data_IF_180724158495
#
_entry.id   IF_180724158495
#
_cell.length_a   1.000
_cell.length_b   1.000
_cell.length_c   1.000
_cell.angle_alpha   90.00
_cell.angle_beta   90.00
_cell.angle_gamma   90.00
#
_symmetry.space_group_name_H-M   'P 1'
#
loop_
_entity.id
_entity.type
_entity.pdbx_description
1 polymer ?
#
# COMPACT_ATOMS: atom_id res chain seq x y z
N UNK A 1 -57.14 21.36 -44.53
CA UNK A 1 -56.25 21.59 -43.57
C UNK A 1 -55.16 20.70 -43.20
N UNK A 2 -53.96 21.10 -43.43
CA UNK A 2 -52.45 20.29 -43.50
C UNK A 2 -52.10 20.06 -44.56
N UNK A 3 -52.74 19.99 -45.79
CA UNK A 3 -52.06 19.46 -47.17
C UNK A 3 -51.38 21.02 -47.79
N UNK A 4 -50.35 20.64 -48.46
CA UNK A 4 -49.31 21.37 -49.43
C UNK A 4 -50.09 21.77 -50.52
N UNK A 5 -49.35 22.41 -51.61
CA UNK A 5 -50.09 23.02 -52.63
C UNK A 5 -50.01 21.55 -53.86
N UNK A 6 -49.25 20.40 -53.52
CA UNK A 6 -49.27 19.59 -54.33
C UNK A 6 -50.58 18.63 -53.62
N UNK A 7 -51.33 18.84 -52.74
CA UNK A 7 -52.13 17.80 -51.91
C UNK A 7 -51.57 16.81 -51.32
N UNK A 8 -50.95 16.94 -50.73
CA UNK A 8 -49.84 16.10 -49.77
C UNK A 8 -50.22 16.45 -48.68
N UNK A 9 -50.58 15.75 -47.42
CA UNK A 9 -50.44 15.99 -46.08
C UNK A 9 -49.26 16.59 -45.52
N UNK A 10 -48.48 17.44 -44.96
CA UNK A 10 -47.27 18.03 -44.38
C UNK A 10 -47.26 19.04 -43.09
N UNK A 11 -47.47 18.93 -42.78
CA UNK A 11 -47.75 19.65 -41.36
C UNK A 11 -46.43 19.21 -40.32
N UNK A 12 -46.05 20.43 -40.12
CA UNK A 12 -44.58 20.63 -38.50
C UNK A 12 -45.64 21.64 -37.45
N UNK A 13 -45.34 20.48 -36.79
CA UNK A 13 -45.80 20.91 -35.43
C UNK A 13 -44.30 21.40 -34.62
N UNK A 14 -44.64 22.74 -33.82
CA UNK A 14 -43.39 23.13 -32.81
C UNK A 14 -44.17 23.94 -31.84
N UNK A 15 -42.74 23.58 -30.68
CA UNK A 15 -43.65 24.28 -29.64
C UNK A 15 -42.38 25.50 -28.83
N UNK A 16 -43.07 26.61 -29.25
CA UNK A 16 -42.38 27.69 -29.02
C UNK A 16 -42.01 27.96 -27.43
N UNK A 17 -43.38 28.00 -26.91
CA UNK A 17 -43.85 28.25 -25.76
C UNK A 17 -44.25 27.14 -24.99
N UNK A 18 -43.49 26.68 -23.65
CA UNK A 18 -44.39 25.20 -23.09
C UNK A 18 -45.90 25.47 -22.97
N UNK A 19 -46.39 24.33 -23.85
CA UNK A 19 -48.02 23.86 -23.59
C UNK A 19 -48.96 25.11 -24.61
N UNK A 20 -48.29 25.54 -25.90
CA UNK A 20 -48.32 26.17 -26.94
C UNK A 20 -47.64 25.60 -27.92
N UNK A 21 -49.19 24.74 -28.66
CA UNK A 21 -48.53 24.46 -30.50
C UNK A 21 -48.74 25.14 -31.33
N UNK A 22 -47.62 25.48 -32.33
CA UNK A 22 -47.75 26.02 -33.76
C UNK A 22 -47.53 25.22 -35.11
N UNK A 23 -48.30 25.16 -35.88
CA UNK A 23 -48.09 24.09 -36.96
C UNK A 23 -48.24 25.16 -38.13
N UNK A 24 -47.32 24.52 -38.92
CA UNK A 24 -47.09 25.45 -40.52
C UNK A 24 -47.51 23.91 -41.66
N UNK A 25 -47.51 24.18 -42.64
CA UNK A 25 -47.76 23.46 -43.58
C UNK A 25 -46.28 23.44 -44.43
N UNK A 26 -45.81 22.28 -44.32
CA UNK A 26 -44.37 22.36 -45.19
C UNK A 26 -44.56 21.89 -46.76
N UNK A 27 -44.16 23.16 -47.81
CA UNK A 27 -44.25 22.98 -48.98
C UNK A 27 -43.05 21.93 -50.06
N UNK A 28 -43.61 21.60 -51.23
CA UNK A 28 -42.92 20.70 -52.14
C UNK A 28 -41.53 21.45 -51.99
N UNK A 29 -41.02 22.31 -52.02
CA UNK A 29 -40.23 23.02 -52.12
C UNK A 29 -39.22 22.61 -50.80
N UNK A 30 -39.50 22.48 -49.66
CA UNK A 30 -39.12 22.61 -48.80
C UNK A 30 -38.58 20.69 -48.55
N UNK A 31 -39.49 19.60 -49.00
CA UNK A 31 -39.49 18.32 -49.08
C UNK A 31 -38.57 17.87 -50.60
N UNK A 32 -38.57 18.98 -51.13
CA UNK A 32 -37.18 18.35 -52.17
C UNK A 32 -36.08 19.71 -51.71
N UNK A 33 -35.57 20.01 -51.08
CA UNK A 33 -34.66 20.60 -50.90
C UNK A 33 -33.39 19.89 -50.84
N UNK A 34 -32.33 19.81 -51.69
CA UNK A 34 -31.30 18.62 -51.82
C UNK A 34 -30.20 19.81 -50.97
N UNK A 35 -30.22 21.69 -50.89
CA UNK A 35 -28.85 22.01 -50.12
C UNK A 35 -28.22 21.11 -49.08
N UNK A 36 -27.07 21.18 -49.20
CA UNK A 36 -26.41 20.40 -47.93
C UNK A 36 -26.26 21.29 -47.04
N UNK A 37 -26.68 20.58 -45.69
CA UNK A 37 -26.55 20.90 -44.71
C UNK A 37 -24.73 20.79 -43.82
N UNK A 38 -24.99 21.23 -42.58
CA UNK A 38 -23.54 21.34 -41.75
C UNK A 38 -22.78 19.70 -42.30
N UNK A 39 -24.00 19.24 -41.93
CA UNK A 39 -23.33 17.48 -42.05
C UNK A 39 -23.08 16.92 -43.70
N UNK A 40 -22.66 17.98 -44.23
CA UNK A 40 -22.86 17.73 -46.18
C UNK A 40 -23.71 16.76 -46.58
N UNK A 41 -25.00 16.50 -45.54
CA UNK A 41 -26.17 15.55 -45.86
C UNK A 41 -27.09 16.80 -46.47
N UNK A 42 -28.39 16.02 -47.87
CA UNK A 42 -29.10 17.19 -48.15
C UNK A 42 -29.91 17.36 -47.02
N UNK A 43 -30.25 18.50 -47.20
CA UNK A 43 -31.48 19.14 -45.92
C UNK A 43 -32.86 18.19 -45.64
N UNK A 44 -33.13 17.94 -47.08
CA UNK A 44 -34.38 16.92 -46.81
C UNK A 44 -34.59 15.32 -47.12
N UNK A 45 -32.68 15.06 -45.86
CA UNK A 45 -32.46 13.82 -45.74
C UNK A 45 -33.79 13.10 -44.47
N UNK A 46 -34.16 14.06 -43.52
CA UNK A 46 -35.05 13.62 -42.90
C UNK A 46 -36.04 12.70 -43.81
N UNK A 47 -36.67 13.72 -44.93
CA UNK A 47 -37.96 13.34 -45.28
C UNK A 47 -37.33 11.40 -46.25
N UNK A 48 -36.43 12.10 -47.10
CA UNK A 48 -35.73 10.93 -48.23
C UNK A 48 -35.47 9.89 -47.47
N UNK A 49 -34.51 9.61 -45.90
CA UNK A 49 -34.22 8.81 -45.99
C UNK A 49 -34.95 7.78 -45.50
N UNK A 50 -36.18 7.87 -45.22
CA UNK A 50 -37.08 6.88 -44.28
C UNK A 50 -37.83 6.27 -45.96
N UNK A 51 -38.00 7.03 -46.68
CA UNK A 51 -38.60 6.74 -48.03
C UNK A 51 -37.50 5.52 -48.39
N UNK A 52 -36.49 5.56 -48.64
CA UNK A 52 -35.31 4.78 -49.76
C UNK A 52 -35.00 3.99 -48.92
N UNK A 53 -34.64 3.52 -47.34
CA UNK A 53 -34.24 2.38 -46.42
C UNK A 53 -35.54 1.64 -45.82
N UNK A 54 -37.03 2.35 -46.61
CA UNK A 54 -37.71 1.65 -45.34
C UNK A 54 -37.59 1.33 -43.67
N UNK A 55 -37.14 2.10 -43.14
CA UNK A 55 -36.19 2.12 -41.86
C UNK A 55 -35.75 3.28 -40.81
N UNK A 56 -36.62 3.04 -39.99
CA UNK A 56 -35.97 4.38 -38.85
C UNK A 56 -34.47 4.72 -39.47
N UNK A 57 -34.51 6.47 -39.78
CA UNK A 57 -33.23 7.16 -39.53
C UNK A 57 -32.99 7.71 -38.65
N UNK A 58 -32.33 8.61 -38.35
CA UNK A 58 -31.43 9.63 -37.11
C UNK A 58 -30.64 10.14 -38.48
N UNK A 59 -31.08 11.75 -38.39
CA UNK A 59 -30.74 12.54 -39.17
C UNK A 59 -29.82 13.06 -38.45
N UNK A 60 -28.43 13.10 -38.78
CA UNK A 60 -27.09 14.07 -38.28
C UNK A 60 -27.43 15.57 -38.07
N UNK A 61 -27.09 16.33 -37.24
CA UNK A 61 -27.13 17.76 -37.22
C UNK A 61 -27.15 18.70 -37.69
N UNK A 62 -28.20 19.93 -37.76
CA UNK A 62 -28.08 20.52 -39.28
C UNK A 62 -29.46 21.48 -38.50
N UNK A 63 -29.12 22.84 -38.86
CA UNK A 63 -30.56 24.23 -38.52
C UNK A 63 -31.46 23.91 -40.07
N UNK A 64 -32.56 24.25 -38.81
CA UNK A 64 -34.06 24.36 -39.11
C UNK A 64 -34.56 25.98 -38.48
N UNK A 65 -35.14 26.46 -39.19
CA UNK A 65 -36.07 27.69 -38.70
C UNK A 65 -37.33 27.44 -37.80
N UNK A 66 -36.84 27.67 -36.76
CA UNK A 66 -38.34 27.40 -36.07
C UNK A 66 -39.07 28.32 -35.25
N UNK A 67 -40.16 28.50 -35.63
CA UNK A 67 -40.79 30.13 -35.23
C UNK A 67 -40.39 31.13 -35.64
N UNK A 68 -39.25 31.61 -36.69
CA UNK A 68 -38.30 32.44 -37.25
C UNK A 68 -36.87 32.71 -36.63
N UNK A 69 -36.35 31.58 -35.90
CA UNK A 69 -35.77 31.58 -35.60
C UNK A 69 -34.48 29.82 -35.66
N UNK A 70 -33.30 30.23 -36.25
CA UNK A 70 -32.41 28.96 -36.33
C UNK A 70 -31.94 28.24 -35.37
N UNK A 71 -32.29 27.06 -34.69
CA UNK A 71 -32.29 25.96 -34.39
C UNK A 71 -31.66 24.95 -34.54
N UNK A 72 -30.69 24.49 -33.83
CA UNK A 72 -29.59 23.44 -34.16
C UNK A 72 -30.19 21.87 -33.55
N UNK A 73 -30.67 21.26 -35.12
CA UNK A 73 -31.07 19.83 -33.70
C UNK A 73 -31.13 18.90 -34.91
N UNK A 74 -31.13 17.51 -34.53
CA UNK A 74 -31.12 16.39 -34.74
C UNK A 74 -32.78 15.78 -35.21
N UNK A 75 -32.68 15.14 -35.62
CA UNK A 75 -33.95 14.88 -36.07
C UNK A 75 -34.27 12.77 -36.24
N UNK A 76 -35.22 12.17 -35.99
CA UNK A 76 -35.51 10.34 -35.71
C UNK A 76 -37.15 11.01 -36.46
N UNK A 77 -36.36 9.92 -37.94
CA UNK A 77 -37.38 9.89 -38.76
C UNK A 77 -38.05 8.45 -39.29
N UNK A 78 -39.26 8.11 -39.19
CA UNK A 78 -39.97 6.86 -39.05
C UNK A 78 -40.80 6.69 -40.33
N UNK A 79 -40.42 5.26 -41.19
CA UNK A 79 -41.74 5.28 -42.20
C UNK A 79 -42.86 5.32 -42.25
N UNK A 80 -43.95 5.32 -42.08
CA UNK A 80 -45.00 5.16 -41.75
C UNK A 80 -45.52 3.78 -43.18
N UNK A 81 -45.50 2.86 -42.70
CA UNK A 81 -45.72 1.17 -43.13
C UNK A 81 -47.37 1.01 -43.67
N UNK A 82 -47.84 0.46 -44.31
CA UNK A 82 -49.02 0.35 -44.84
C UNK A 82 -49.15 -0.72 -45.96
N UNK A 83 -49.47 -2.42 -45.56
CA UNK A 83 -49.60 -3.27 -46.64
C UNK A 83 -48.16 -3.44 -46.83
N UNK A 84 -46.63 -3.29 -45.94
CA UNK A 84 -45.78 -3.34 -47.21
C UNK A 84 -45.28 -2.48 -47.46
N UNK A 85 -45.69 -1.09 -48.01
CA UNK A 85 -45.41 -0.21 -48.87
C UNK A 85 -45.35 1.41 -47.89
N UNK A 86 -44.11 2.03 -47.75
CA UNK A 86 -44.26 3.25 -47.17
C UNK A 86 -45.48 4.30 -47.56
N UNK A 87 -46.08 4.75 -47.02
CA UNK A 87 -47.43 5.62 -47.22
C UNK A 87 -46.77 7.25 -46.49
N UNK A 88 -46.10 7.46 -45.74
CA UNK A 88 -45.69 8.40 -45.15
C UNK A 88 -44.19 8.85 -44.53
N UNK A 89 -43.97 9.64 -43.68
CA UNK A 89 -42.81 10.12 -42.78
C UNK A 89 -43.26 10.79 -42.00
N UNK A 90 -42.82 10.43 -40.79
CA UNK A 90 -43.23 10.66 -39.36
C UNK A 90 -41.45 11.39 -39.16
N UNK A 91 -41.34 12.91 -38.34
CA UNK A 91 -40.18 13.17 -37.64
C UNK A 91 -40.44 13.31 -36.12
N UNK A 92 -39.30 13.48 -35.86
CA UNK A 92 -39.50 14.15 -34.29
C UNK A 92 -37.98 14.90 -33.94
N UNK A 93 -37.93 16.28 -34.21
CA UNK A 93 -37.06 17.01 -34.00
C UNK A 93 -36.74 17.00 -32.55
N UNK A 94 -35.11 17.30 -32.18
CA UNK A 94 -34.84 17.62 -31.20
C UNK A 94 -33.14 18.36 -31.02
N UNK A 95 -33.37 19.47 -30.19
CA UNK A 95 -32.57 20.49 -30.28
C UNK A 95 -31.13 20.38 -29.58
N UNK A 96 -30.06 20.31 -30.09
CA UNK A 96 -29.11 19.88 -29.85
C UNK A 96 -28.41 20.82 -28.47
N UNK A 97 -29.21 21.64 -28.29
CA UNK A 97 -28.94 22.70 -26.77
C UNK A 97 -29.56 20.78 -25.60
N UNK A 98 -30.95 20.55 -25.97
CA UNK A 98 -31.08 19.50 -24.50
C UNK A 98 -29.68 17.96 -24.90
N UNK A 99 -29.74 17.74 -25.87
CA UNK A 99 -27.75 16.85 -25.78
C UNK A 99 -27.21 17.50 -25.07
N UNK A 100 -26.71 18.75 -25.54
CA UNK A 100 -25.50 19.79 -25.04
C UNK A 100 -25.67 20.10 -22.76
N UNK A 101 -27.10 19.90 -22.38
CA UNK A 101 -27.20 19.74 -21.03
C UNK A 101 -27.41 18.77 -20.26
N UNK A 102 -27.58 17.47 -21.15
CA UNK A 102 -27.26 15.82 -20.51
C UNK A 102 -25.73 15.63 -20.66
N UNK A 103 -24.74 16.22 -21.80
CA UNK A 103 -23.25 16.10 -22.07
C UNK A 103 -23.30 17.31 -20.56
N UNK A 104 -23.52 18.45 -20.20
CA UNK A 104 -23.31 18.68 -19.06
C UNK A 104 -23.89 18.31 -17.97
N UNK A 105 -24.74 17.79 -17.49
CA UNK A 105 -25.08 17.11 -16.40
C UNK A 105 -24.25 16.12 -15.74
N UNK A 106 -23.90 15.32 -17.15
CA UNK A 106 -23.05 14.04 -17.13
C UNK A 106 -21.51 14.44 -17.14
N UNK A 107 -20.78 15.36 -17.36
CA UNK A 107 -19.54 15.99 -17.23
C UNK A 107 -19.58 16.26 -15.12
N UNK A 108 -19.87 16.97 -14.56
CA UNK A 108 -20.46 17.53 -13.46
C UNK A 108 -19.93 16.47 -12.52
N UNK A 109 -21.32 15.24 -12.81
CA UNK A 109 -21.02 13.93 -11.87
C UNK A 109 -19.46 12.80 -12.82
N UNK A 110 -18.87 13.42 -13.71
CA UNK A 110 -17.50 12.29 -14.06
C UNK A 110 -16.45 12.90 -13.34
N UNK A 111 -16.43 12.22 -12.56
CA UNK A 111 -14.79 12.52 -11.62
C UNK A 111 -14.87 13.93 -11.22
N UNK A 112 -15.64 14.48 -10.78
CA UNK A 112 -15.78 15.75 -9.48
C UNK A 112 -15.98 16.84 -11.24
N UNK A 113 -16.09 16.48 -11.93
CA UNK A 113 -16.27 17.37 -13.31
C UNK A 113 -14.86 17.71 -13.74
N UNK A 114 -13.75 16.79 -13.92
CA UNK A 114 -12.19 16.60 -14.23
C UNK A 114 -12.44 15.72 -15.58
N UNK A 115 -13.74 15.07 -15.53
CA UNK A 115 -13.85 14.30 -16.84
C UNK A 115 -14.80 15.19 -18.18
N UNK A 116 -14.31 14.79 -19.32
CA UNK A 116 -15.24 15.47 -20.45
C UNK A 116 -16.06 14.46 -21.22
N UNK A 117 -17.27 15.04 -21.76
CA UNK A 117 -18.01 14.24 -22.82
C UNK A 117 -18.23 14.94 -24.04
N UNK A 118 -18.06 14.57 -25.10
CA UNK A 118 -18.40 14.59 -26.31
C UNK A 118 -19.54 13.87 -27.00
N UNK A 119 -20.66 14.09 -27.41
CA UNK A 119 -21.84 13.38 -28.53
C UNK A 119 -21.29 13.24 -30.03
N UNK A 120 -20.76 12.34 -30.67
CA UNK A 120 -20.52 12.91 -32.32
C UNK A 120 -21.38 11.81 -32.58
N UNK A 121 -22.26 12.48 -33.82
CA UNK A 121 -22.64 12.31 -34.74
C UNK A 121 -22.31 11.00 -35.82
N UNK A 122 -22.64 10.04 -36.56
CA UNK A 122 -21.91 9.00 -37.64
C UNK A 122 -20.97 9.99 -38.56
N UNK A 123 -21.78 10.95 -39.45
CA UNK A 123 -20.66 12.32 -39.96
C UNK A 123 -19.36 13.01 -39.26
N UNK A 124 -19.04 13.24 -37.87
CA UNK A 124 -18.49 13.65 -36.90
C UNK A 124 -19.15 15.00 -36.64
N UNK A 125 -19.86 15.43 -36.29
CA UNK A 125 -20.54 16.47 -35.95
C UNK A 125 -21.06 16.41 -34.11
N UNK A 126 -20.15 16.98 -33.73
CA UNK A 126 -20.35 17.55 -32.13
C UNK A 126 -21.97 17.79 -32.27
N UNK A 127 -22.26 16.44 -31.36
CA UNK A 127 -24.04 17.20 -30.83
C UNK A 127 -24.07 17.12 -29.51
N UNK A 128 -23.04 16.88 -29.19
CA UNK A 128 -22.89 17.70 -27.29
C UNK A 128 -21.47 17.64 -27.20
N UNK A 129 -21.26 19.00 -26.57
CA UNK A 129 -19.50 18.82 -26.19
C UNK A 129 -19.54 19.61 -24.51
N UNK A 130 -18.74 19.16 -23.34
CA UNK A 130 -18.71 19.29 -22.00
C UNK A 130 -17.44 20.71 -21.67
N UNK A 131 -16.96 20.47 -22.78
CA UNK A 131 -15.84 22.05 -22.50
C UNK A 131 -16.18 23.48 -23.32
N UNK A 132 -16.94 23.05 -24.29
CA UNK A 132 -17.24 24.81 -25.07
C UNK A 132 -18.64 24.08 -25.71
N UNK A 133 -19.81 25.25 -25.61
CA UNK A 133 -20.73 25.35 -25.76
C UNK A 133 -20.53 25.37 -27.71
N UNK A 134 -20.16 26.64 -27.76
CA UNK A 134 -19.60 27.31 -29.00
C UNK A 134 -19.05 25.78 -30.64
N UNK A 135 -18.77 25.22 -29.77
CA UNK A 135 -18.48 23.50 -30.80
C UNK A 135 -19.54 22.55 -31.06
N UNK A 136 -20.75 23.19 -30.51
CA UNK A 136 -21.96 22.64 -31.30
C UNK A 136 -22.46 22.71 -32.25
N UNK A 137 -22.52 21.41 -33.60
CA UNK A 137 -22.86 21.52 -34.73
C UNK A 137 -21.36 21.39 -35.46
N UNK A 138 -20.54 21.82 -35.00
CA UNK A 138 -18.87 22.02 -35.65
C UNK A 138 -18.09 20.40 -35.69
N UNK A 139 -17.85 20.36 -36.58
CA UNK A 139 -16.71 18.98 -36.80
C UNK A 139 -15.77 18.97 -36.41
N UNK A 140 -15.03 17.67 -35.79
CA UNK A 140 -14.42 17.19 -34.73
C UNK A 140 -13.09 18.18 -34.57
N UNK A 141 -12.54 18.43 -36.22
CA UNK A 141 -11.41 19.03 -36.20
C UNK A 141 -11.28 20.71 -35.24
N UNK A 142 -12.67 20.88 -35.07
CA UNK A 142 -12.58 21.93 -34.55
C UNK A 142 -12.43 22.06 -32.89
N UNK A 143 -12.71 20.84 -32.47
CA UNK A 143 -12.02 20.47 -30.96
C UNK A 143 -11.14 20.26 -30.75
N UNK A 144 -10.80 18.91 -31.51
CA UNK A 144 -9.65 18.31 -31.48
C UNK A 144 -8.65 18.26 -32.31
N UNK A 145 -8.30 18.84 -33.09
CA UNK A 145 -7.35 19.05 -34.26
C UNK A 145 -6.53 18.37 -34.50
N UNK A 146 -5.80 17.68 -34.67
CA UNK A 146 -4.72 16.48 -35.50
C UNK A 146 -5.18 15.47 -35.13
N UNK A 147 -5.97 15.03 -34.01
CA UNK A 147 -6.39 14.07 -33.18
C UNK A 147 -8.00 13.64 -34.17
N UNK A 148 -8.70 14.66 -34.16
CA UNK A 148 -10.09 14.67 -34.79
C UNK A 148 -9.63 13.32 -35.77
N UNK A 149 -8.82 13.20 -37.23
CA UNK A 149 -9.30 12.27 -37.89
C UNK A 149 -9.16 10.58 -37.45
N UNK A 150 -8.43 10.26 -36.45
CA UNK A 150 -8.09 9.23 -35.86
C UNK A 150 -9.90 9.21 -35.25
N UNK A 151 -10.49 9.60 -34.54
CA UNK A 151 -11.93 9.92 -33.68
C UNK A 151 -12.68 9.59 -34.76
N UNK A 152 -12.77 10.83 -35.94
CA UNK A 152 -13.83 10.14 -37.16
C UNK A 152 -13.63 8.92 -37.47
N UNK A 153 -12.69 8.03 -37.33
CA UNK A 153 -12.07 6.98 -37.94
C UNK A 153 -12.75 5.85 -37.14
N UNK A 154 -12.78 6.32 -35.85
CA UNK A 154 -13.02 5.28 -34.62
C UNK A 154 -14.36 5.59 -34.61
N UNK A 155 -15.26 6.51 -34.56
CA UNK A 155 -16.63 6.44 -34.71
C UNK A 155 -17.11 5.85 -35.67
N UNK A 156 -16.62 6.07 -37.07
CA UNK A 156 -16.92 5.10 -38.26
C UNK A 156 -16.98 3.54 -37.89
N UNK A 157 -16.07 3.51 -37.28
CA UNK A 157 -16.03 1.57 -36.95
C UNK A 157 -17.30 1.14 -36.14
N UNK A 158 -17.25 2.23 -35.26
CA UNK A 158 -18.56 1.59 -34.50
C UNK A 158 -18.44 0.77 -33.42
N UNK A 159 -17.35 0.33 -33.17
CA UNK A 159 -16.90 -0.48 -32.04
C UNK A 159 -15.79 0.07 -30.99
N UNK A 160 -16.05 0.07 -29.40
CA UNK A 160 -15.49 0.81 -28.37
C UNK A 160 -13.86 1.21 -28.30
N UNK A 161 -13.19 1.92 -28.39
CA UNK A 161 -11.82 2.06 -28.58
C UNK A 161 -11.61 3.06 -27.02
N UNK A 162 -10.28 2.80 -26.94
CA UNK A 162 -9.59 3.21 -25.51
C UNK A 162 -8.10 3.94 -26.50
N UNK A 163 -7.82 5.14 -26.26
CA UNK A 163 -6.83 5.45 -26.59
C UNK A 163 -6.31 6.50 -25.05
N UNK A 164 -5.12 6.06 -24.94
CA UNK A 164 -4.41 6.10 -24.09
C UNK A 164 -2.93 7.50 -24.62
N UNK A 165 -2.91 8.84 -24.03
CA UNK A 165 -2.27 9.74 -24.65
C UNK A 165 -1.40 9.83 -22.94
N UNK A 166 0.00 10.45 -22.89
CA UNK A 166 0.57 10.77 -21.77
C UNK A 166 -0.05 10.71 -20.76
N UNK A 167 -0.86 11.72 -20.74
CA UNK A 167 -1.56 12.23 -19.50
C UNK A 167 -3.09 12.43 -19.98
N UNK A 168 -3.82 11.73 -20.81
CA UNK A 168 -5.40 11.80 -21.17
C UNK A 168 -5.73 10.71 -21.33
N UNK A 169 -6.56 9.89 -20.85
CA UNK A 169 -7.23 8.76 -21.26
C UNK A 169 -8.88 9.26 -21.86
N UNK A 170 -8.74 8.79 -23.68
CA UNK A 170 -10.18 9.11 -24.19
C UNK A 170 -10.89 7.44 -24.03
N UNK A 171 -11.86 7.20 -24.10
CA UNK A 171 -12.73 6.40 -24.18
C UNK A 171 -14.03 6.40 -25.34
N UNK A 172 -14.17 5.98 -26.59
CA UNK A 172 -15.24 5.75 -27.43
C UNK A 172 -15.50 4.60 -27.42
N UNK A 173 -17.83 5.08 -26.92
CA UNK A 173 -18.45 4.07 -26.95
C UNK A 173 -19.40 4.26 -28.01
N UNK A 174 -19.66 3.35 -29.09
CA UNK A 174 -20.79 3.73 -29.64
C UNK A 174 -22.17 3.40 -28.89
N UNK A 175 -23.03 4.07 -29.55
CA UNK A 175 -25.13 3.91 -29.12
C UNK A 175 -25.41 4.05 -30.07
N UNK A 176 -26.57 3.58 -30.42
CA UNK A 176 -27.56 3.86 -31.31
C UNK A 176 -28.83 4.55 -30.88
N UNK A 177 -29.10 5.92 -30.72
CA UNK A 177 -30.08 6.29 -30.02
C UNK A 177 -31.65 5.86 -30.41
N UNK A 178 -31.81 4.83 -31.21
CA UNK A 178 -32.61 3.97 -31.34
C UNK A 178 -32.46 2.38 -32.12
N UNK A 179 -33.20 1.35 -31.97
CA UNK A 179 -32.99 0.25 -32.40
C UNK A 179 -33.06 0.54 -34.00
N UNK A 180 -31.63 0.08 -34.28
CA UNK A 180 -31.42 0.09 -35.74
C UNK A 180 -31.37 1.05 -36.64
N UNK A 181 -30.86 2.81 -35.86
CA UNK A 181 -30.36 3.65 -36.57
C UNK A 181 -28.58 3.23 -36.84
N UNK A 182 -27.97 4.05 -37.40
CA UNK A 182 -26.48 4.45 -37.17
C UNK A 182 -26.26 4.68 -36.17
N UNK A 183 -25.15 3.79 -35.77
CA UNK A 183 -24.78 4.39 -34.72
C UNK A 183 -23.53 5.61 -33.92
N UNK A 184 -24.05 6.70 -33.24
CA UNK A 184 -23.71 7.98 -32.62
C UNK A 184 -22.63 6.96 -31.80
N UNK A 185 -21.45 8.00 -31.16
CA UNK A 185 -20.70 7.68 -30.32
C UNK A 185 -20.49 8.47 -29.06
N UNK A 186 -20.20 8.19 -28.03
CA UNK A 186 -19.65 8.96 -26.71
C UNK A 186 -18.52 9.42 -26.32
N UNK A 187 -17.34 10.30 -26.69
CA UNK A 187 -16.48 9.98 -26.14
C UNK A 187 -16.39 10.42 -24.74
N UNK A 188 -15.76 10.24 -24.00
CA UNK A 188 -15.24 10.45 -22.55
C UNK A 188 -13.39 10.81 -22.23
N UNK A 189 -13.21 11.57 -21.87
CA UNK A 189 -11.82 11.87 -21.63
C UNK A 189 -11.74 12.00 -20.35
N UNK A 190 -10.79 12.06 -19.86
CA UNK A 190 -9.79 12.07 -17.93
C UNK A 190 -9.21 11.92 -18.07
N UNK A 191 -8.35 13.14 -17.28
CA UNK A 191 -6.87 12.99 -16.95
C UNK A 191 -6.46 11.68 -16.55
N UNK A 192 -5.43 11.06 -16.69
CA UNK A 192 -4.67 9.49 -16.14
C UNK A 192 -4.35 9.99 -14.65
N UNK A 193 -4.45 11.54 -14.54
CA UNK A 193 -4.06 11.17 -12.93
C UNK A 193 -5.20 11.66 -11.87
N UNK A 194 -6.25 11.92 -12.53
CA UNK A 194 -7.49 11.82 -11.95
C UNK A 194 -7.73 10.48 -11.88
N UNK A 195 -7.67 9.67 -12.49
CA UNK A 195 -8.01 7.88 -12.43
C UNK A 195 -7.26 7.32 -11.69
N UNK A 196 -6.00 8.00 -11.71
CA UNK A 196 -5.29 6.98 -10.55
C UNK A 196 -5.01 7.77 -9.57
N UNK A 197 -5.40 9.01 -9.14
CA UNK A 197 -5.64 9.72 -7.84
C UNK A 197 -6.37 8.53 -6.87
N UNK A 198 -7.28 7.50 -6.73
CA UNK A 198 -7.46 6.65 -5.55
C UNK A 198 -6.23 5.54 -5.27
N UNK A 199 -5.62 5.10 -6.21
CA UNK A 199 -4.28 4.51 -6.09
C UNK A 199 -3.40 5.20 -6.10
N UNK A 200 -2.95 6.29 -6.19
CA UNK A 200 -1.94 6.60 -5.45
C UNK A 200 -2.22 7.60 -3.96
N UNK A 201 -3.44 7.92 -3.73
CA UNK A 201 -3.78 8.15 -2.48
C UNK A 201 -3.64 6.84 -1.33
N UNK A 202 -3.77 5.95 -2.36
CA UNK A 202 -3.28 4.44 -1.14
C UNK A 202 -1.94 3.99 -1.20
N UNK A 203 -1.55 4.20 -2.07
CA UNK A 203 0.28 4.30 -2.24
C UNK A 203 0.71 4.96 -1.39
N UNK A 204 0.54 6.17 -1.43
CA UNK A 204 0.78 7.21 -0.01
C UNK A 204 0.18 6.79 1.52
N UNK A 205 -0.57 6.32 1.71
CA UNK A 205 -1.30 5.93 2.86
C UNK A 205 -0.11 4.51 3.28
N UNK A 206 -0.18 3.89 2.29
CA UNK A 206 0.55 2.29 2.41
C UNK A 206 1.75 2.66 2.78
N UNK A 207 2.80 3.57 2.10
CA UNK A 207 3.79 4.47 2.19
C UNK A 207 3.86 4.91 3.79
N UNK A 208 3.09 5.55 4.32
CA UNK A 208 2.98 6.17 5.64
C UNK A 208 2.97 5.08 6.58
N UNK A 209 1.88 3.84 6.45
CA UNK A 209 1.64 2.72 7.60
C UNK A 209 3.18 1.96 7.23
N UNK A 210 4.36 1.87 6.40
CA UNK A 210 5.25 1.09 6.21
C UNK A 210 5.93 1.97 7.21
N UNK A 211 6.54 2.83 7.19
CA UNK A 211 7.45 3.78 7.87
C UNK A 211 7.21 4.02 9.26
N UNK A 212 6.11 4.27 9.28
CA UNK A 212 5.78 3.87 11.19
C UNK A 212 5.75 2.43 11.57
N UNK A 213 5.44 1.34 10.72
CA UNK A 213 5.44 0.30 11.36
C UNK A 213 6.79 -0.35 11.63
N UNK A 214 8.19 0.33 10.39
CA UNK A 214 9.31 0.27 10.21
C UNK A 214 9.75 0.76 11.70
N UNK A 215 9.64 2.19 12.23
CA UNK A 215 9.97 2.46 13.34
C UNK A 215 9.76 2.12 14.55
N UNK A 216 8.26 1.73 14.68
CA UNK A 216 7.49 1.03 15.45
C UNK A 216 8.76 -0.33 15.95
N UNK A 217 9.20 -1.21 15.14
CA UNK A 217 9.59 -2.53 15.03
C UNK A 217 11.00 -2.04 15.17
N UNK A 218 11.65 -0.89 14.80
CA UNK A 218 13.12 -0.66 14.92
C UNK A 218 12.80 -0.58 16.40
N UNK A 219 12.18 0.53 17.21
CA UNK A 219 11.92 0.84 18.51
C UNK A 219 12.47 -0.52 19.44
N UNK A 220 11.08 -1.30 19.07
CA UNK A 220 11.23 -2.64 19.93
C UNK A 220 12.23 -3.62 19.48
N UNK A 221 12.95 -4.02 18.25
CA UNK A 221 14.13 -4.58 18.53
C UNK A 221 15.28 -3.82 19.38
N UNK A 222 15.42 -2.57 19.67
CA UNK A 222 16.30 -1.71 20.22
C UNK A 222 15.85 -1.94 22.00
N UNK A 223 14.73 -1.96 21.92
CA UNK A 223 14.07 -2.24 23.81
C UNK A 223 14.42 -3.93 23.85
N UNK A 224 14.47 -4.49 23.25
CA UNK A 224 14.55 -6.39 23.22
C UNK A 224 16.11 -6.13 23.16
N UNK A 225 17.07 -5.70 22.67
CA UNK A 225 18.57 -5.75 22.73
C UNK A 225 18.94 -5.29 24.06
N UNK A 226 18.40 -4.28 24.33
CA UNK A 226 18.92 -3.21 25.80
C UNK A 226 18.23 -4.56 26.69
N UNK A 227 17.48 -4.96 26.88
CA UNK A 227 16.55 -6.28 28.05
C UNK A 227 17.26 -7.37 27.90
N UNK A 228 17.88 -8.00 26.75
CA UNK A 228 18.93 -8.81 27.02
C UNK A 228 20.20 -8.39 27.44
N UNK A 229 20.68 -7.63 27.16
CA UNK A 229 22.26 -6.99 28.06
C UNK A 229 21.76 -7.03 29.37
N UNK A 230 21.02 -6.38 29.78
CA UNK A 230 20.40 -5.71 31.51
C UNK A 230 20.36 -7.32 31.73
N UNK A 231 19.55 -8.38 31.33
CA UNK A 231 19.73 -9.90 31.98
C UNK A 231 21.07 -10.28 31.93
N UNK A 232 21.82 -10.66 30.76
CA UNK A 232 23.06 -10.54 31.12
C UNK A 232 24.12 -10.44 32.21
N UNK A 233 23.83 -9.28 31.93
CA UNK A 233 24.65 -8.12 33.33
C UNK A 233 23.98 -8.58 34.09
N UNK A 234 23.04 -8.58 35.07
CA UNK A 234 22.16 -9.30 35.64
C UNK A 234 22.99 -10.96 36.68
N UNK A 235 23.16 -11.79 35.20
CA UNK A 235 22.84 -13.19 35.42
C UNK A 235 24.65 -12.88 35.96
N UNK A 236 25.27 -12.11 34.79
CA UNK A 236 26.88 -12.29 35.45
C UNK A 236 27.43 -11.81 36.57
N UNK A 237 26.62 -11.16 37.18
CA UNK A 237 26.95 -10.39 38.75
C UNK A 237 26.58 -11.41 39.74
N UNK A 238 25.12 -11.79 39.40
CA UNK A 238 24.63 -12.72 40.04
C UNK A 238 25.16 -14.20 40.38
N UNK A 239 25.27 -14.91 39.51
CA UNK A 239 25.90 -16.21 39.24
C UNK A 239 27.69 -16.08 39.04
N UNK A 240 27.75 -15.53 38.09
CA UNK A 240 29.71 -15.86 37.60
C UNK A 240 30.40 -15.59 38.95
N UNK A 241 30.35 -14.30 39.21
CA UNK A 241 31.05 -13.78 40.05
C UNK A 241 31.10 -14.60 41.64
N UNK A 242 30.22 -14.88 42.01
CA UNK A 242 30.35 -15.67 43.27
C UNK A 242 30.95 -17.12 42.55
N UNK A 243 30.48 -17.96 41.78
CA UNK A 243 31.21 -19.01 41.47
C UNK A 243 32.49 -18.72 41.04
N UNK A 244 33.77 -17.56 40.73
CA UNK A 244 34.43 -17.55 40.18
C UNK A 244 35.16 -17.03 41.66
N UNK A 245 34.95 -16.56 42.30
CA UNK A 245 35.17 -16.20 44.24
C UNK A 245 35.78 -17.29 44.71
N UNK A 246 34.76 -18.55 45.00
CA UNK A 246 34.79 -19.79 44.97
C UNK A 246 36.28 -20.79 44.40
N UNK A 247 35.97 -20.46 43.03
CA UNK A 247 37.07 -21.32 42.08
C UNK A 247 38.76 -20.25 42.52
N UNK A 248 38.44 -19.15 42.58
CA UNK A 248 39.47 -18.17 43.04
C UNK A 248 40.08 -18.87 44.30
N UNK A 249 39.51 -19.02 45.89
CA UNK A 249 39.95 -19.27 47.22
C UNK A 249 40.36 -20.97 46.90
N UNK A 250 39.31 -21.97 46.07
CA UNK A 250 40.24 -23.43 46.08
C UNK A 250 41.28 -23.12 45.71
N UNK A 251 41.40 -22.32 44.44
CA UNK A 251 43.20 -22.65 43.55
C UNK A 251 44.10 -21.60 45.14
N UNK A 252 43.62 -20.91 45.86
CA UNK A 252 44.62 -19.96 46.97
C UNK A 252 45.03 -21.16 48.00
N UNK A 253 43.94 -22.01 48.27
CA UNK A 253 44.15 -22.79 49.30
C UNK A 253 44.84 -24.06 48.69
N UNK A 254 44.82 -25.09 47.35
CA UNK A 254 45.66 -25.43 46.65
C UNK A 254 47.10 -25.61 46.02
N UNK A 255 47.29 -23.67 46.37
CA UNK A 255 48.75 -23.52 45.55
C UNK A 255 49.33 -23.53 47.08
N UNK A 256 48.76 -23.43 48.21
CA UNK A 256 49.59 -23.89 49.30
C UNK A 256 50.60 -22.47 50.61
N UNK A 257 49.27 -21.45 49.85
CA UNK A 257 49.51 -19.94 51.01
C UNK A 257 48.35 -19.32 51.32
N UNK A 258 47.50 -20.71 51.88
CA UNK A 258 46.14 -21.40 52.10
C UNK A 258 45.28 -20.71 53.28
N UNK A 259 45.01 -18.98 53.32
CA UNK A 259 44.56 -18.21 54.36
C UNK A 259 42.94 -19.39 54.84
N UNK A 260 43.27 -19.51 55.30
CA UNK A 260 41.84 -20.96 56.10
C UNK A 260 41.20 -19.35 56.90
N UNK A 261 41.31 -18.54 56.85
CA UNK A 261 40.77 -17.72 57.90
C UNK A 261 39.46 -16.85 56.86
N UNK A 262 39.85 -16.64 55.68
CA UNK A 262 38.67 -16.06 54.81
C UNK A 262 37.44 -17.00 54.65
N UNK A 263 36.00 -15.83 54.83
CA UNK A 263 34.67 -16.76 54.64
C UNK A 263 34.43 -15.85 52.65
N UNK A 264 33.73 -16.98 52.49
CA UNK A 264 32.70 -16.20 51.23
C UNK A 264 31.39 -15.73 51.79
N UNK A 265 31.53 -14.42 51.33
CA UNK A 265 30.46 -13.38 52.02
C UNK A 265 29.30 -13.07 50.66
N UNK A 266 28.67 -14.31 50.84
CA UNK A 266 27.51 -14.11 49.73
C UNK A 266 26.07 -13.92 50.62
N UNK A 267 25.20 -13.30 50.24
CA UNK A 267 23.76 -12.91 50.99
C UNK A 267 22.69 -13.51 50.37
N UNK A 268 23.30 -14.52 48.94
CA UNK A 268 21.72 -14.85 48.65
C UNK A 268 21.24 -16.32 49.47
N UNK A 269 19.70 -16.63 48.91
CA UNK A 269 19.20 -17.52 49.90
C UNK A 269 19.40 -18.36 48.62
N UNK A 270 19.72 -18.44 47.19
CA UNK A 270 19.75 -18.94 46.59
C UNK A 270 20.98 -21.06 46.43
N UNK A 271 21.02 -21.29 45.69
CA UNK A 271 21.94 -22.52 45.74
C UNK A 271 23.05 -21.81 46.08
N UNK A 272 23.52 -20.66 45.39
CA UNK A 272 24.87 -20.23 45.58
C UNK A 272 25.07 -19.86 47.18
N UNK A 273 24.38 -19.60 47.61
CA UNK A 273 24.31 -18.94 49.05
C UNK A 273 24.17 -20.29 50.20
N UNK A 274 23.47 -21.18 49.44
CA UNK A 274 24.12 -22.80 50.07
C UNK A 274 25.45 -23.11 49.93
N UNK A 275 26.10 -23.00 48.74
CA UNK A 275 26.90 -23.82 48.66
C UNK A 275 28.23 -22.96 49.26
N UNK A 276 28.63 -21.45 49.18
CA UNK A 276 29.10 -20.41 50.21
C UNK A 276 28.89 -21.20 51.97
N UNK A 277 27.57 -21.39 52.12
CA UNK A 277 27.37 -21.86 53.37
C UNK A 277 28.31 -22.79 54.00
N UNK A 278 28.14 -24.17 52.93
CA UNK A 278 28.63 -25.20 52.73
C UNK A 278 30.17 -25.36 53.09
N UNK A 279 30.83 -24.30 51.77
CA UNK A 279 31.88 -24.04 51.87
C UNK A 279 32.72 -23.52 53.39
N UNK A 280 31.95 -22.72 53.89
CA UNK A 280 32.54 -21.53 55.07
C UNK A 280 32.37 -22.92 56.18
N UNK A 281 31.69 -23.50 56.58
CA UNK A 281 31.78 -24.74 57.40
C UNK A 281 32.71 -25.53 57.63
N UNK A 282 33.20 -26.10 56.10
CA UNK A 282 34.49 -26.84 55.90
C UNK A 282 35.72 -26.37 56.27
N UNK A 283 35.58 -24.69 55.70
CA UNK A 283 36.71 -24.40 56.24
C UNK A 283 36.42 -24.15 57.81
N UNK A 284 35.74 -23.75 58.76
CA UNK A 284 35.89 -23.75 60.36
C UNK A 284 35.94 -25.22 60.54
N UNK A 285 35.55 -26.56 59.81
CA UNK A 285 36.10 -27.89 60.43
C UNK A 285 37.58 -28.30 60.26
N UNK A 286 37.94 -27.53 59.12
CA UNK A 286 39.60 -27.94 58.71
C UNK A 286 40.66 -26.53 58.98
N UNK A 287 40.20 -25.33 59.54
CA UNK A 287 41.00 -24.92 60.72
C UNK A 287 42.09 -24.91 61.43
N UNK A 288 40.72 -25.71 62.69
CA UNK A 288 41.31 -26.61 64.01
C UNK A 288 41.87 -27.75 63.71
N UNK A 289 41.57 -28.18 62.73
CA UNK A 289 42.41 -29.83 62.58
C UNK A 289 44.12 -29.65 62.23
N UNK A 290 44.20 -28.51 60.91
CA UNK A 290 45.85 -27.62 61.12
C UNK A 290 46.32 -27.23 62.23
N UNK A 291 45.12 -26.23 62.91
CA UNK A 291 45.81 -25.99 64.26
C UNK A 291 46.50 -27.20 65.24
N UNK A 292 45.64 -28.12 65.25
CA UNK A 292 45.83 -29.08 66.27
C UNK A 292 47.05 -30.00 65.76
N UNK A 293 46.75 -29.63 63.84
CA UNK A 293 48.30 -30.84 63.50
C UNK A 293 49.52 -30.01 63.91
N UNK A 294 49.05 -28.23 63.91
CA UNK A 294 50.50 -27.55 64.16
C UNK A 294 51.13 -27.12 65.59
N UNK A 295 50.35 -27.97 66.52
CA UNK A 295 50.74 -27.88 67.49
C UNK A 295 51.23 -29.60 67.90
N UNK A 296 50.70 -30.33 67.47
CA UNK A 296 51.22 -32.59 67.57
C UNK A 296 52.44 -31.89 67.44
N UNK A 297 52.71 -31.58 65.80
CA UNK A 297 54.27 -31.27 65.47
C UNK A 297 55.17 -30.54 66.10
N UNK A 298 55.01 -29.20 67.26
CA UNK A 298 55.36 -28.55 67.67
C UNK A 298 56.15 -29.20 69.02
N UNK A 299 54.72 -29.85 69.26
CA UNK A 299 55.14 -30.86 70.56
C UNK A 299 55.82 -31.90 70.27
N UNK A 300 56.14 -32.66 68.95
CA UNK A 300 57.20 -33.57 68.54
C UNK A 300 57.89 -33.58 68.34
N UNK A 301 58.64 -32.23 68.22
CA UNK A 301 59.76 -31.25 67.90
C UNK A 301 60.37 -31.06 68.86
N UNK A 302 59.36 -30.51 70.06
CA UNK A 302 59.89 -30.35 71.25
C UNK A 302 60.60 -31.45 72.18
N UNK A 303 59.56 -32.78 71.68
CA UNK A 303 59.79 -34.06 72.07
C UNK A 303 61.23 -34.60 71.73
N UNK A 304 61.20 -34.51 70.59
CA UNK A 304 62.72 -34.96 70.07
C UNK A 304 63.80 -34.39 70.48
N UNK A 305 63.91 -33.22 70.34
CA UNK A 305 64.75 -32.04 71.09
C UNK A 305 65.06 -32.50 72.38
N UNK A 306 64.23 -32.73 73.41
CA UNK A 306 64.57 -33.48 74.63
C UNK A 306 64.89 -34.51 74.74
N UNK A 307 64.82 -35.58 73.54
CA UNK A 307 65.19 -36.94 73.28
C UNK A 307 66.84 -36.60 72.85
N UNK A 308 67.30 -35.74 72.55
CA UNK A 308 68.06 -35.40 71.65
C UNK A 308 69.20 -35.39 72.78
N UNK A 309 68.70 -34.31 73.96
CA UNK A 309 69.84 -33.76 75.02
C UNK A 309 69.91 -35.03 76.00
N UNK A 310 68.78 -35.80 76.43
CA UNK A 310 69.44 -36.84 77.16
C UNK A 310 69.73 -38.18 76.53
N UNK A 311 70.17 -38.14 75.45
CA UNK A 311 70.47 -38.99 74.52
C UNK A 311 72.23 -38.37 74.97
N UNK A 312 72.50 -37.09 74.47
CA UNK A 312 73.83 -36.68 75.03
C UNK A 312 74.24 -36.26 76.66
N UNK A 313 73.38 -36.36 77.40
CA UNK A 313 73.48 -36.53 78.64
C UNK A 313 74.09 -37.56 79.27
N UNK A 314 73.30 -38.56 77.99
CA UNK A 314 73.09 -39.92 78.60
C UNK A 314 74.59 -40.47 78.23
N UNK A 315 74.73 -40.23 76.74
CA UNK A 315 75.99 -40.48 76.47
C UNK A 315 77.56 -39.69 76.43
N UNK A 316 77.22 -38.77 77.75
CA UNK A 316 78.19 -37.73 78.54
C UNK A 316 78.44 -38.48 79.80
N UNK A 317 77.54 -39.24 80.41
CA UNK A 317 77.42 -39.89 81.70
C UNK A 317 78.00 -41.19 81.72
N UNK A 318 77.61 -42.12 80.30
CA UNK A 318 79.02 -43.15 79.77
C UNK A 318 79.77 -43.19 79.43
N UNK A 319 80.23 -41.94 79.23
CA UNK A 319 82.04 -41.35 78.64
C UNK A 319 82.65 -41.36 80.58
N UNK A 320 81.81 -40.74 81.01
CA UNK A 320 82.53 -40.67 82.61
C UNK A 320 82.08 -41.96 83.22
N UNK A 321 81.20 -42.43 83.63
CA UNK A 321 81.41 -44.19 83.77
C UNK A 321 82.85 -45.09 83.04
N UNK A 322 82.63 -44.86 81.63
CA UNK A 322 83.91 -45.30 81.50
C UNK A 322 85.07 -45.13 81.75
N UNK A 323 85.30 -43.59 82.42
CA UNK A 323 86.59 -43.19 83.10
C UNK A 323 86.43 -43.62 84.58
N UNK A 324 85.81 -43.90 85.28
CA UNK A 324 85.57 -44.62 86.65
C UNK A 324 85.59 -45.90 86.72
N UNK A 325 85.13 -46.62 85.46
CA UNK A 325 85.52 -47.89 85.35
C UNK A 325 86.98 -48.14 84.96
N UNK A 326 87.98 -47.40 84.46
CA UNK A 326 89.10 -47.79 83.80
C UNK A 326 89.99 -47.06 85.13
N UNK A 327 89.69 -45.67 86.09
CA UNK A 327 90.30 -45.87 87.11
C UNK A 327 90.14 -46.83 87.81
N UNK A 328 88.99 -47.12 88.76
CA UNK A 328 88.75 -48.88 89.13
C UNK A 328 89.96 -49.96 88.70
N UNK A 329 89.62 -49.87 87.08
CA UNK A 329 90.31 -51.12 86.76
C UNK A 329 91.96 -51.10 86.62
N UNK A 330 92.37 -49.65 86.72
CA UNK A 330 93.48 -49.34 87.30
C UNK A 330 94.00 -49.72 88.45
N UNK A 331 93.72 -49.23 89.94
CA UNK A 331 93.53 -49.67 91.03
C UNK A 331 93.60 -50.79 91.07
N UNK A 332 92.92 -51.68 90.84
CA UNK A 332 92.89 -53.24 91.07
C UNK A 332 93.73 -53.91 90.09
N UNK A 333 95.23 -53.32 89.55
CA UNK A 333 96.27 -54.05 89.02
C UNK A 333 97.52 -53.45 89.91
N UNK A 334 97.24 -52.23 90.65
CA UNK A 334 98.39 -51.78 91.83
C UNK A 334 98.11 -52.72 92.71
#
# INVERSE_FOLDING_TARGET
VGSNESGRFSVYWSQGTPGQTESEVMTEESLADITPGISGLPYNSWFTCPLQTEQTCVIDPYFDEVNGKDVLMATIAIPLIDNGKVIGVMGMDFSLSSIQELSLNAHRDLYDGEGHISIISPTGLLAGHSRDDAQLGQKLESAFGEHAADLLQMAQRGESAEISHSDLLQVMEPFQPIPGAEPWNVLLEAPQSVLLAPATRLEAELESQRSASSLFSLGLGILATLAGLVLMWLTARGVTKPILNVAAMLKNIASGEGDLTKRLNYAGQDELGELAGWFNRFLDKLQPIIADVKNSVHEARSTADRSAEIASETNSGMQQQYREVDQVATAFHE
#
